data_IF_824238240451
#
_entry.id   IF_824238240451
#
_cell.length_a   1.000
_cell.length_b   1.000
_cell.length_c   1.000
_cell.angle_alpha   90.00
_cell.angle_beta   90.00
_cell.angle_gamma   90.00
#
_symmetry.space_group_name_H-M   'P 1'
#
loop_
_entity.id
_entity.type
_entity.pdbx_description
1 polymer ?
#
# COMPACT_ATOMS: atom_id res chain seq x y z
N UNK A 1 21.23 22.60 -5.29
CA UNK A 1 21.69 21.70 -3.89
C UNK A 1 20.77 22.14 -3.67
N UNK A 2 20.02 22.96 -2.56
CA UNK A 2 18.47 23.15 -1.59
C UNK A 2 17.42 22.35 -2.52
N UNK A 3 17.22 22.29 -3.43
CA UNK A 3 15.77 21.89 -4.42
C UNK A 3 15.99 20.18 -4.51
N UNK A 4 17.00 20.09 -4.44
CA UNK A 4 17.23 18.11 -4.81
C UNK A 4 16.83 18.05 -2.94
N UNK A 5 17.44 18.80 -1.85
CA UNK A 5 17.37 18.17 -0.65
C UNK A 5 15.74 18.61 -0.54
N UNK A 6 15.27 19.19 -0.89
CA UNK A 6 13.87 19.75 -0.30
C UNK A 6 12.68 18.40 -1.03
N UNK A 7 13.46 18.01 -2.18
CA UNK A 7 12.82 16.89 -3.07
C UNK A 7 13.00 15.62 -1.87
N UNK A 8 13.85 15.66 -1.42
CA UNK A 8 13.83 13.95 -0.67
C UNK A 8 13.42 14.36 0.52
N UNK A 9 12.93 15.34 1.01
CA UNK A 9 12.15 15.42 2.28
C UNK A 9 10.86 15.54 1.99
N UNK A 10 10.26 16.26 0.63
CA UNK A 10 9.07 15.46 0.20
C UNK A 10 8.80 14.10 0.00
N UNK A 11 9.28 13.33 -0.46
CA UNK A 11 8.98 12.26 -0.53
C UNK A 11 9.14 11.42 0.78
N UNK A 12 10.21 11.90 1.57
CA UNK A 12 10.15 11.02 2.90
C UNK A 12 8.67 11.03 3.43
N UNK A 13 8.23 12.27 3.04
CA UNK A 13 6.31 13.10 4.04
C UNK A 13 5.37 12.21 3.44
N UNK A 14 6.09 11.69 2.19
CA UNK A 14 4.91 10.73 1.43
C UNK A 14 5.11 9.73 1.82
N UNK A 15 6.07 9.21 2.25
CA UNK A 15 6.48 7.61 2.80
C UNK A 15 5.54 7.82 4.03
N UNK A 16 5.76 8.78 4.70
CA UNK A 16 5.20 8.70 6.39
C UNK A 16 3.70 8.70 6.14
N UNK A 17 3.17 8.86 5.08
CA UNK A 17 1.92 8.98 5.17
C UNK A 17 1.18 7.34 4.69
N UNK A 18 2.13 6.63 3.84
CA UNK A 18 1.60 5.18 3.25
C UNK A 18 1.38 4.33 4.72
N UNK A 19 0.33 4.68 5.08
CA UNK A 19 0.24 3.66 6.40
C UNK A 19 -0.06 2.50 5.65
N UNK A 20 0.31 1.73 6.68
CA UNK A 20 -0.63 0.01 6.25
C UNK A 20 -1.26 -0.12 7.20
N UNK A 21 -2.57 0.18 6.75
CA UNK A 21 -4.34 -0.40 7.53
C UNK A 21 -4.35 -1.78 7.95
N UNK A 22 -5.25 -2.22 8.85
CA UNK A 22 -5.20 -3.38 9.08
C UNK A 22 -6.57 -3.74 8.36
N UNK A 23 -6.61 -5.44 8.75
CA UNK A 23 -7.60 -5.72 8.15
C UNK A 23 -7.87 -5.86 6.80
N UNK A 24 -8.32 -6.93 6.13
CA UNK A 24 -8.62 -7.58 4.98
C UNK A 24 -9.59 -6.11 4.15
N UNK A 25 -9.44 -5.88 3.10
CA UNK A 25 -9.70 -4.75 2.62
C UNK A 25 -11.47 -5.11 1.52
N UNK A 26 -12.37 -4.42 1.43
CA UNK A 26 -13.73 -5.21 0.77
C UNK A 26 -13.32 -4.75 -0.17
N UNK A 27 -13.65 -5.57 -1.54
CA UNK A 27 -13.02 -5.27 -2.95
C UNK A 27 -13.62 -4.16 -3.39
N UNK A 28 -15.27 -3.54 -2.93
CA UNK A 28 -15.68 -2.36 -3.44
C UNK A 28 -15.04 -0.98 -2.73
N UNK A 29 -13.85 -1.34 -2.16
CA UNK A 29 -13.25 -0.13 -1.69
C UNK A 29 -12.02 0.23 -2.03
N UNK A 30 -12.00 -0.74 -2.97
CA UNK A 30 -10.52 -0.80 -3.84
C UNK A 30 -10.71 -0.40 -5.56
N UNK A 31 -10.16 0.41 -5.98
CA UNK A 31 -9.69 1.38 -7.72
C UNK A 31 -8.82 -0.10 -8.28
N UNK A 32 -9.51 -0.14 -9.48
CA UNK A 32 -9.53 -1.56 -10.39
C UNK A 32 -7.73 -1.07 -10.62
N UNK A 33 -6.92 -2.20 -10.34
CA UNK A 33 -5.50 -2.01 -10.48
C UNK A 33 -5.07 -1.64 -9.53
N UNK A 34 -5.30 -0.88 -8.57
CA UNK A 34 -4.74 -0.11 -7.82
C UNK A 34 -4.12 -1.05 -5.98
N UNK A 35 -3.06 -1.28 -6.36
CA UNK A 35 -2.73 -1.80 -5.11
C UNK A 35 -2.52 -1.10 -3.75
N UNK A 36 -3.29 -1.82 -2.77
CA UNK A 36 -3.30 -1.46 -1.19
C UNK A 36 -1.94 -2.58 -0.45
N UNK A 37 -1.81 -2.11 0.81
CA UNK A 37 -1.06 -2.38 1.75
C UNK A 37 -1.92 -2.95 2.85
N UNK A 38 -2.17 -4.04 3.46
CA UNK A 38 -2.75 -4.38 4.67
C UNK A 38 -2.38 -5.19 5.82
N UNK A 39 -2.60 -4.88 6.93
CA UNK A 39 -1.64 -5.63 8.19
C UNK A 39 -3.07 -6.56 8.46
N UNK A 40 -2.65 -8.19 8.47
CA UNK A 40 -3.73 -8.52 8.41
C UNK A 40 -2.91 -10.21 9.63
N UNK A 41 -3.66 -11.17 9.91
CA UNK A 41 -3.37 -12.07 10.61
C UNK A 41 -2.26 -12.91 9.98
N UNK A 42 -2.17 -12.96 8.72
CA UNK A 42 -0.84 -13.20 7.67
C UNK A 42 0.41 -12.59 7.56
N UNK A 43 0.17 -11.50 8.48
CA UNK A 43 1.00 -10.41 8.20
C UNK A 43 0.97 -9.06 7.23
N UNK A 44 2.16 -8.77 6.32
CA UNK A 44 1.33 -7.86 5.13
C UNK A 44 1.31 -8.42 4.28
N UNK A 45 -0.15 -7.67 3.92
CA UNK A 45 -0.60 -8.52 2.52
C UNK A 45 -1.07 -7.36 1.91
N UNK A 46 -0.90 -7.47 0.22
CA UNK A 46 -0.64 -6.77 -1.18
C UNK A 46 -2.10 -6.83 -1.36
N UNK A 47 -2.79 -6.27 -1.93
CA UNK A 47 -4.05 -6.37 -1.90
C UNK A 47 -4.62 -5.64 -3.74
N UNK A 48 -5.30 -6.50 -4.76
CA UNK A 48 -5.22 -5.70 -5.86
C UNK A 48 -6.86 -5.98 -6.59
N UNK A 49 -7.26 -5.22 -6.89
CA UNK A 49 -8.84 -5.42 -7.36
C UNK A 49 -8.55 -5.38 -8.85
N UNK A 50 -8.90 -6.81 -9.69
CA UNK A 50 -8.91 -6.88 -10.93
C UNK A 50 -10.07 -7.56 -11.53
N UNK A 51 -10.84 -7.00 -12.54
CA UNK A 51 -12.46 -7.43 -13.05
C UNK A 51 -12.99 -7.58 -11.87
N UNK A 52 -13.53 -7.03 -10.23
CA UNK A 52 -14.22 -6.73 -9.77
C UNK A 52 -13.59 -7.93 -8.38
N UNK A 53 -12.72 -8.59 -8.59
CA UNK A 53 -11.76 -9.61 -8.19
C UNK A 53 -10.74 -9.23 -6.97
N UNK A 54 -10.93 -9.98 -6.18
CA UNK A 54 -9.69 -9.38 -5.04
C UNK A 54 -8.72 -10.50 -5.41
N UNK A 55 -7.10 -9.85 -5.37
CA UNK A 55 -6.41 -10.60 -5.47
C UNK A 55 -5.62 -10.23 -4.39
N UNK A 56 -4.96 -10.94 -3.80
CA UNK A 56 -4.08 -10.84 -2.46
C UNK A 56 -2.64 -11.58 -3.06
N UNK A 57 -1.31 -10.71 -2.05
CA UNK A 57 -0.23 -11.16 -2.22
C UNK A 57 0.56 -11.17 -1.31
N UNK A 58 1.27 -12.38 -0.17
CA UNK A 58 1.69 -12.14 0.88
C UNK A 58 3.06 -12.07 0.75
N UNK A 59 3.46 -10.63 1.63
CA UNK A 59 4.54 -10.16 1.45
C UNK A 59 5.66 -10.61 2.13
N UNK A 60 6.81 -11.42 2.12
CA UNK A 60 7.47 -11.66 2.83
C UNK A 60 8.39 -10.65 3.25
N UNK A 61 8.74 -10.87 5.01
CA UNK A 61 9.75 -10.15 5.72
C UNK A 61 11.14 -10.70 4.69
N UNK A 62 11.58 -9.68 4.71
CA UNK A 62 13.22 -9.42 4.12
C UNK A 62 14.53 -9.76 4.53
#
# INVERSE_FOLDING_TARGET
MGMTRQGRIALHKKQERLQVRSGVPVVSELSEGVPVLRSTNEGVVEYVRHNGVLYKNVLEKG
#
